data_IF_728543530820
#
_entry.id   IF_728543530820
#
_cell.length_a   1.000
_cell.length_b   1.000
_cell.length_c   1.000
_cell.angle_alpha   90.00
_cell.angle_beta   90.00
_cell.angle_gamma   90.00
#
_symmetry.space_group_name_H-M   'P 1'
#
loop_
_entity.id
_entity.type
_entity.pdbx_description
1 polymer ?
#
# COMPACT_ATOMS: atom_id res chain seq x y z
N UNK A 1 -10.50 -25.13 -36.48
CA UNK A 1 -10.21 -25.80 -35.16
C UNK A 1 -8.43 -24.87 -34.78
N UNK A 2 -8.97 -23.87 -34.07
CA UNK A 2 -7.48 -23.05 -33.72
C UNK A 2 -7.17 -23.55 -32.52
N UNK A 3 -5.80 -24.17 -32.32
CA UNK A 3 -5.14 -24.15 -31.32
C UNK A 3 -4.75 -23.11 -30.38
N UNK A 4 -4.93 -23.22 -28.89
CA UNK A 4 -4.82 -22.22 -27.69
C UNK A 4 -3.48 -22.45 -27.36
N UNK A 5 -2.36 -21.89 -27.97
CA UNK A 5 -0.94 -22.29 -27.46
C UNK A 5 -1.15 -22.03 -26.03
N UNK A 6 -0.33 -22.87 -24.78
CA UNK A 6 -0.40 -22.58 -23.64
C UNK A 6 0.22 -21.29 -23.52
N UNK A 7 -0.49 -20.44 -22.76
CA UNK A 7 -0.09 -19.07 -22.15
C UNK A 7 1.33 -19.40 -21.14
N UNK A 8 2.48 -18.96 -21.78
CA UNK A 8 3.81 -19.82 -20.77
C UNK A 8 3.41 -18.48 -19.05
N UNK A 9 3.38 -19.21 -18.52
CA UNK A 9 3.09 -18.66 -17.01
C UNK A 9 4.48 -17.60 -16.62
N UNK A 10 4.26 -16.64 -16.92
CA UNK A 10 5.74 -15.53 -16.65
C UNK A 10 6.03 -15.87 -15.18
N UNK A 11 7.59 -16.18 -14.78
CA UNK A 11 7.99 -16.39 -13.51
C UNK A 11 7.36 -15.60 -12.46
N UNK A 12 7.25 -15.96 -11.66
CA UNK A 12 6.37 -15.15 -10.10
C UNK A 12 7.77 -14.07 -9.74
N UNK A 13 7.24 -13.22 -9.93
CA UNK A 13 8.62 -12.17 -9.81
C UNK A 13 9.27 -12.42 -8.35
N UNK A 14 8.54 -13.24 -7.28
CA UNK A 14 8.52 -13.80 -6.09
C UNK A 14 10.51 -14.63 -6.25
N UNK A 15 9.78 -15.14 -7.30
CA UNK A 15 11.33 -16.34 -7.67
C UNK A 15 12.45 -15.28 -7.26
N UNK A 16 12.20 -14.00 -8.00
CA UNK A 16 13.74 -13.21 -8.51
C UNK A 16 14.75 -13.05 -7.10
N UNK A 17 13.56 -13.28 -5.89
CA UNK A 17 14.08 -12.82 -4.56
C UNK A 17 13.75 -14.38 -3.94
N UNK A 18 14.25 -15.12 -3.98
CA UNK A 18 14.00 -16.64 -4.05
C UNK A 18 13.09 -17.13 -3.14
N UNK A 19 11.61 -16.23 -3.16
CA UNK A 19 10.61 -17.11 -2.72
C UNK A 19 9.45 -16.04 -2.32
N UNK A 20 8.20 -16.15 -2.02
CA UNK A 20 7.34 -15.30 -1.36
C UNK A 20 7.20 -14.59 -0.30
N UNK A 21 8.27 -15.58 0.70
CA UNK A 21 8.70 -14.65 1.90
C UNK A 21 9.85 -13.63 1.85
N UNK A 22 10.95 -13.35 1.07
CA UNK A 22 11.53 -12.71 0.93
C UNK A 22 11.36 -11.56 -0.13
N UNK A 23 10.47 -11.68 -1.09
CA UNK A 23 9.49 -10.68 -2.48
C UNK A 23 8.64 -10.26 -1.18
N UNK A 24 8.55 -10.52 -0.18
CA UNK A 24 7.31 -9.68 0.96
C UNK A 24 8.05 -9.12 1.33
N UNK A 25 8.89 -9.29 1.99
CA UNK A 25 10.12 -8.80 3.00
C UNK A 25 10.70 -7.45 2.49
N UNK A 26 10.99 -7.70 0.95
CA UNK A 26 11.81 -6.69 0.29
C UNK A 26 10.74 -5.55 0.08
N UNK A 27 8.99 -6.02 -0.16
CA UNK A 27 8.31 -4.63 -0.45
C UNK A 27 7.83 -3.93 0.77
N UNK A 28 7.73 -4.58 1.68
CA UNK A 28 7.79 -4.10 3.15
C UNK A 28 8.98 -2.86 3.32
N UNK A 29 10.67 -3.57 3.37
CA UNK A 29 11.60 -2.64 3.68
C UNK A 29 11.31 -1.77 2.34
N UNK A 30 10.92 -1.85 1.35
CA UNK A 30 11.36 -0.74 0.08
C UNK A 30 10.14 0.28 0.60
N UNK A 31 8.91 0.18 1.32
CA UNK A 31 8.13 0.80 1.19
C UNK A 31 8.15 1.98 2.57
N UNK A 32 9.07 1.26 3.50
CA UNK A 32 9.17 1.69 5.13
C UNK A 32 10.29 2.81 4.52
N UNK A 33 11.58 2.51 3.79
CA UNK A 33 12.24 3.61 3.09
C UNK A 33 11.65 4.80 2.59
N UNK A 34 10.70 4.82 1.77
CA UNK A 34 10.17 5.93 0.86
C UNK A 34 9.34 6.19 2.27
N UNK A 35 8.77 5.73 2.96
CA UNK A 35 8.20 6.73 4.34
C UNK A 35 8.71 7.00 5.43
N UNK A 36 10.12 6.84 5.23
CA UNK A 36 11.23 7.16 6.36
C UNK A 36 11.14 6.70 7.80
N UNK A 37 10.24 5.43 7.53
CA UNK A 37 10.04 4.98 9.20
C UNK A 37 10.92 3.45 9.49
N UNK A 38 11.59 4.16 8.92
CA UNK A 38 13.37 2.65 9.20
C UNK A 38 13.21 2.17 10.94
N UNK A 39 12.88 2.91 11.54
CA UNK A 39 12.79 2.62 12.78
C UNK A 39 11.74 2.18 13.60
N UNK A 40 10.58 2.09 12.62
CA UNK A 40 9.74 1.26 13.02
C UNK A 40 9.68 -0.57 12.33
N UNK A 41 10.56 -0.73 12.01
CA UNK A 41 10.73 -2.41 10.71
C UNK A 41 10.71 -3.27 11.80
N UNK A 42 11.21 -3.27 13.22
CA UNK A 42 11.16 -4.55 14.31
C UNK A 42 9.96 -5.04 14.59
N UNK A 43 8.75 -4.05 14.97
CA UNK A 43 7.86 -4.14 15.38
C UNK A 43 6.56 -5.06 14.08
N UNK A 44 7.31 -5.23 13.03
CA UNK A 44 5.68 -5.37 11.75
C UNK A 44 6.63 -6.71 11.27
N UNK A 45 7.48 -7.04 11.62
CA UNK A 45 8.10 -8.41 11.61
C UNK A 45 7.56 -9.60 12.30
N UNK A 46 6.28 -8.96 12.94
CA UNK A 46 5.63 -10.02 13.65
C UNK A 46 4.53 -10.55 12.57
N UNK A 47 4.55 -12.24 12.47
CA UNK A 47 3.70 -13.12 11.60
C UNK A 47 2.62 -12.96 10.99
N UNK A 48 2.00 -12.07 12.23
CA UNK A 48 0.70 -12.01 11.57
C UNK A 48 0.36 -9.85 10.91
N UNK A 49 1.07 -10.04 11.02
CA UNK A 49 1.50 -8.47 9.88
C UNK A 49 0.93 -8.95 8.68
N UNK A 50 -0.71 -9.42 8.33
CA UNK A 50 -1.00 -10.29 7.21
C UNK A 50 -1.13 -8.69 5.80
N UNK A 51 -0.84 -9.78 4.66
CA UNK A 51 -0.75 -9.05 3.01
C UNK A 51 -1.44 -7.45 3.13
N UNK A 52 -2.52 -7.26 3.72
CA UNK A 52 -3.02 -6.22 3.51
C UNK A 52 -2.39 -5.23 4.07
N UNK A 53 -1.98 -5.32 5.12
CA UNK A 53 -0.90 -4.22 6.23
C UNK A 53 0.34 -3.21 4.66
N UNK A 54 0.87 -4.16 4.20
CA UNK A 54 1.54 -4.24 3.46
C UNK A 54 1.01 -3.55 1.65
N UNK A 55 0.02 -3.43 1.82
CA UNK A 55 -0.91 -2.74 0.61
C UNK A 55 -0.56 -1.23 1.41
N UNK A 56 -1.52 -1.63 2.27
CA UNK A 56 -1.58 0.05 3.08
C UNK A 56 -0.39 0.61 3.24
N UNK A 57 0.70 -0.02 3.29
CA UNK A 57 1.93 0.76 3.93
C UNK A 57 1.99 0.85 2.29
N UNK A 58 2.45 0.63 1.07
CA UNK A 58 2.36 0.79 -0.35
C UNK A 58 1.66 2.22 -0.61
N UNK A 59 0.31 2.02 -0.16
CA UNK A 59 -0.66 3.60 -0.55
C UNK A 59 -0.05 4.19 0.26
N UNK A 60 0.56 4.19 1.40
CA UNK A 60 0.63 5.50 2.22
C UNK A 60 2.51 6.24 1.78
N UNK A 61 2.88 5.10 1.11
CA UNK A 61 4.16 5.09 0.54
C UNK A 61 4.19 6.09 -0.97
N UNK A 62 3.53 5.70 -1.62
CA UNK A 62 2.94 6.66 -2.84
C UNK A 62 2.22 8.00 -2.37
N UNK A 63 1.48 7.77 -1.71
CA UNK A 63 0.58 9.11 -1.26
C UNK A 63 1.64 9.99 -0.52
N UNK A 64 2.80 9.85 0.21
CA UNK A 64 3.37 10.77 0.85
C UNK A 64 4.48 10.99 -0.54
N UNK A 65 4.64 10.47 -1.33
CA UNK A 65 6.07 10.50 -2.21
C UNK A 65 5.09 11.35 -3.46
N UNK A 66 4.20 12.00 -3.63
CA UNK A 66 3.32 12.13 -4.88
C UNK A 66 2.57 13.44 -4.27
N UNK A 67 2.79 13.76 -2.47
CA UNK A 67 2.22 14.75 -2.21
C UNK A 67 0.65 14.64 -2.14
N UNK A 68 0.20 13.47 -2.12
CA UNK A 68 -1.45 13.31 -2.28
C UNK A 68 -2.10 13.47 -1.09
N UNK A 69 -3.49 13.87 -0.75
CA UNK A 69 -4.18 13.45 -0.11
C UNK A 69 -4.59 12.32 -0.09
N UNK A 70 -4.45 11.42 1.02
CA UNK A 70 -4.93 10.19 1.35
C UNK A 70 -6.58 10.10 1.86
N UNK A 71 -7.32 9.21 1.19
CA UNK A 71 -8.54 9.77 1.86
C UNK A 71 -8.59 7.92 2.23
N UNK A 72 -8.94 7.97 3.29
CA UNK A 72 -9.25 6.51 4.33
C UNK A 72 -10.29 6.93 5.28
N UNK A 73 -11.10 6.21 6.11
CA UNK A 73 -11.46 6.34 7.21
C UNK A 73 -10.62 5.04 8.16
N UNK A 74 -9.48 4.04 7.46
CA UNK A 74 -8.67 3.47 8.31
C UNK A 74 -8.01 3.65 9.15
N UNK A 75 -7.53 3.60 10.17
CA UNK A 75 -7.17 4.48 11.37
C UNK A 75 -5.84 3.43 12.05
N UNK A 76 -5.56 2.67 11.09
CA UNK A 76 -4.36 1.91 10.82
C UNK A 76 -3.00 2.35 11.36
N UNK A 77 -1.86 2.39 12.35
CA UNK A 77 -1.21 2.52 12.16
C UNK A 77 0.17 3.13 11.41
N UNK A 78 0.12 2.10 10.03
CA UNK A 78 0.10 2.84 8.80
C UNK A 78 0.06 4.13 7.81
N UNK A 79 -0.65 4.47 8.25
CA UNK A 79 -1.09 5.77 8.04
C UNK A 79 -0.71 6.74 9.32
N UNK A 80 -0.53 6.92 10.28
CA UNK A 80 0.03 8.11 11.55
C UNK A 80 1.09 9.08 10.93
N UNK A 81 1.83 8.66 10.31
CA UNK A 81 2.93 9.29 9.73
C UNK A 81 2.80 10.28 8.42
N UNK A 82 1.89 9.86 7.61
CA UNK A 82 1.35 10.61 6.61
C UNK A 82 0.76 11.82 6.89
N UNK A 83 1.14 13.24 6.24
CA UNK A 83 1.39 14.99 6.25
C UNK A 83 -0.37 15.02 6.02
N UNK A 84 -0.92 14.42 5.49
CA UNK A 84 -2.39 14.18 4.69
C UNK A 84 -3.01 13.06 4.24
N UNK A 85 -4.05 13.21 5.74
CA UNK A 85 -4.78 12.23 5.71
C UNK A 85 -6.33 12.17 6.02
N UNK A 86 -7.31 12.23 5.29
CA UNK A 86 -8.57 12.65 5.69
C UNK A 86 -9.86 11.69 5.40
N UNK A 87 -11.37 11.31 6.64
CA UNK A 87 -12.09 10.47 6.08
C UNK A 87 -12.96 10.97 4.98
N UNK A 88 -13.28 9.79 4.88
CA UNK A 88 -14.80 9.82 3.40
C UNK A 88 -15.92 10.92 3.84
N UNK A 89 -15.39 11.20 5.03
CA UNK A 89 -17.05 11.89 5.21
C UNK A 89 -16.54 13.64 5.00
N UNK A 90 -15.35 13.95 5.68
CA UNK A 90 -14.73 14.82 5.16
C UNK A 90 -14.92 15.22 3.75
N UNK A 91 -14.23 14.15 2.41
CA UNK A 91 -14.15 14.64 1.35
C UNK A 91 -15.82 14.54 0.81
N UNK A 92 -16.89 14.33 1.38
CA UNK A 92 -17.98 14.22 0.48
C UNK A 92 -18.78 15.74 1.48
N UNK A 93 -18.15 15.78 2.41
CA UNK A 93 -18.96 17.16 3.18
C UNK A 93 -18.33 18.39 1.76
N UNK A 94 -16.79 18.12 1.14
CA UNK A 94 -16.13 19.30 0.86
C UNK A 94 -17.04 18.93 -0.39
N UNK A 95 -17.04 17.83 -1.12
CA UNK A 95 -17.81 18.09 -2.94
C UNK A 95 -18.84 18.09 -2.97
N UNK A 96 -19.62 17.82 -1.74
CA UNK A 96 -20.88 18.60 -1.71
C UNK A 96 -21.07 20.27 -1.38
N UNK A 97 -19.81 20.74 -0.70
CA UNK A 97 -19.68 22.03 -0.85
C UNK A 97 -19.99 22.89 -2.15
N UNK A 98 -18.61 21.90 -2.73
CA UNK A 98 -18.51 22.50 -4.30
C UNK A 98 -19.53 22.34 -4.80
N UNK A 99 -20.99 21.72 -4.82
CA UNK A 99 -21.89 21.27 -5.63
C UNK A 99 -21.46 20.02 -6.77
N UNK A 100 -20.54 19.56 -5.92
CA UNK A 100 -20.58 18.01 -6.87
C UNK A 100 -21.82 16.99 -6.41
N UNK A 101 -22.05 16.13 -7.12
CA UNK A 101 -23.62 15.44 -6.70
C UNK A 101 -22.71 14.41 -5.84
N UNK A 102 -23.35 13.77 -5.17
CA UNK A 102 -22.46 13.08 -3.24
C UNK A 102 -23.11 11.49 -3.76
#
# INVERSE_FOLDING_TARGET
MRSAAPRAKRPRLAARFGGDGAWQAAKVAAAFAELRLTDRFDELRKPSARCSATVDWLIGSQAARRGWVLVTDDKGPEFDDLPRVVGHGTLRAALTAMGAPG
#
